data_IF_546300328270
#
_entry.id   IF_546300328270
#
_cell.length_a   1.000
_cell.length_b   1.000
_cell.length_c   1.000
_cell.angle_alpha   90.00
_cell.angle_beta   90.00
_cell.angle_gamma   90.00
#
_symmetry.space_group_name_H-M   'P 1'
#
loop_
_entity.id
_entity.type
_entity.pdbx_description
1 polymer ?
#
# COMPACT_ATOMS: atom_id res chain seq x y z
N UNK A 1 -11.72 -5.58 7.71
CA UNK A 1 -11.35 -5.59 6.34
C UNK A 1 -11.63 -4.79 5.09
N UNK A 2 -12.83 -4.93 4.80
CA UNK A 2 -13.25 -4.55 3.28
C UNK A 2 -13.75 -2.97 3.52
N UNK A 3 -14.31 -2.85 4.77
CA UNK A 3 -14.55 -1.52 5.33
C UNK A 3 -13.20 -0.16 5.13
N UNK A 4 -12.00 -1.23 5.95
CA UNK A 4 -10.65 -0.20 6.03
C UNK A 4 -10.21 -0.44 4.99
N UNK A 5 -10.05 -1.26 3.86
CA UNK A 5 -9.78 -1.24 2.42
C UNK A 5 -10.33 -0.18 1.50
N UNK A 6 -11.41 0.04 2.20
CA UNK A 6 -12.17 0.79 1.14
C UNK A 6 -11.78 1.78 1.27
N UNK A 7 -11.56 2.39 2.94
CA UNK A 7 -11.56 3.89 3.13
C UNK A 7 -9.95 4.01 2.82
N UNK A 8 -8.83 3.31 3.23
CA UNK A 8 -7.69 3.62 2.79
C UNK A 8 -7.24 3.86 1.10
N UNK A 9 -7.88 2.77 0.62
CA UNK A 9 -7.89 3.21 -0.91
C UNK A 9 -8.71 4.54 -1.25
N UNK A 10 -9.54 5.39 -1.11
CA UNK A 10 -10.34 6.60 -1.49
C UNK A 10 -9.38 7.68 -1.04
N UNK A 11 -8.82 7.67 0.56
CA UNK A 11 -8.17 8.59 0.96
C UNK A 11 -6.89 8.78 0.43
N UNK A 12 -6.14 7.43 0.30
CA UNK A 12 -4.70 7.39 -0.67
C UNK A 12 -4.60 8.16 -1.98
N UNK A 13 -5.88 7.66 -2.84
CA UNK A 13 -6.02 7.92 -3.38
C UNK A 13 -6.17 9.44 -4.19
N UNK A 14 -6.82 10.03 -3.56
CA UNK A 14 -7.49 11.46 -2.99
C UNK A 14 -6.41 12.35 -2.46
N UNK A 15 -5.05 11.79 -2.10
CA UNK A 15 -3.90 12.47 -1.47
C UNK A 15 -2.78 12.41 -3.06
N UNK A 16 -3.22 11.35 -3.81
CA UNK A 16 -2.08 11.37 -5.08
C UNK A 16 -2.54 12.16 -5.74
N UNK A 17 -4.05 11.94 -6.29
CA UNK A 17 -4.62 12.81 -7.23
C UNK A 17 -4.84 14.65 -6.95
N UNK A 18 -5.06 14.64 -5.44
CA UNK A 18 -4.70 15.99 -5.10
C UNK A 18 -3.31 16.91 -4.79
N UNK A 19 -3.25 18.00 -5.95
CA UNK A 19 -1.64 18.37 -5.60
C UNK A 19 -1.10 19.29 -4.62
N UNK A 20 -2.52 19.52 -3.81
CA UNK A 20 -2.19 20.02 -2.56
C UNK A 20 -1.43 19.15 -1.26
N UNK A 21 -2.89 18.32 -1.02
CA UNK A 21 -2.46 16.71 -0.08
C UNK A 21 -0.96 16.03 -0.70
N UNK A 22 -0.85 15.84 -2.15
CA UNK A 22 0.02 15.51 -2.10
C UNK A 22 1.57 15.64 -1.70
N UNK A 23 1.25 17.40 -2.10
CA UNK A 23 2.72 18.11 -2.01
C UNK A 23 3.21 18.17 -0.55
N UNK A 24 1.82 18.18 0.17
CA UNK A 24 1.73 19.17 1.56
C UNK A 24 1.88 17.97 2.63
N UNK A 25 1.39 16.73 2.47
CA UNK A 25 1.15 15.88 3.32
C UNK A 25 1.87 14.21 2.89
N UNK A 26 1.84 13.89 1.53
CA UNK A 26 1.63 12.65 1.45
C UNK A 26 2.76 12.22 0.68
N UNK A 27 3.73 13.66 -0.03
CA UNK A 27 4.96 13.69 -0.41
C UNK A 27 5.85 13.45 0.62
N UNK A 28 5.60 13.67 1.91
CA UNK A 28 6.69 13.07 3.24
C UNK A 28 6.77 11.56 3.18
N UNK A 29 5.74 10.61 2.89
CA UNK A 29 5.26 9.09 3.14
C UNK A 29 5.98 8.97 1.65
N UNK A 30 6.36 9.39 0.81
CA UNK A 30 6.82 9.23 -0.50
C UNK A 30 8.24 9.68 -0.74
N UNK A 31 8.66 10.16 0.15
CA UNK A 31 10.27 10.80 0.37
C UNK A 31 11.08 9.26 0.55
N UNK A 32 10.34 8.14 0.77
CA UNK A 32 10.46 6.72 0.89
C UNK A 32 10.44 5.96 -0.59
N UNK A 33 11.49 6.55 -1.25
CA UNK A 33 11.35 5.78 -2.51
C UNK A 33 11.23 4.32 -2.85
N UNK A 34 12.87 3.95 -2.22
CA UNK A 34 12.78 2.31 -1.63
C UNK A 34 12.51 1.84 -0.26
N UNK A 35 11.01 1.73 -0.11
CA UNK A 35 10.19 1.01 1.41
C UNK A 35 11.25 0.37 2.40
N UNK A 36 10.94 0.72 3.41
CA UNK A 36 11.42 -0.54 4.29
C UNK A 36 10.64 -0.57 5.75
N UNK A 37 10.39 -1.85 6.61
CA UNK A 37 10.06 -1.81 7.39
C UNK A 37 9.92 -1.05 8.41
N UNK A 38 10.34 -0.09 9.00
CA UNK A 38 10.06 0.78 9.74
C UNK A 38 9.66 2.13 8.69
N UNK A 39 9.34 2.34 7.82
CA UNK A 39 9.03 3.32 6.92
C UNK A 39 7.63 3.18 7.15
N UNK A 40 6.79 2.06 7.11
CA UNK A 40 5.32 1.59 7.15
C UNK A 40 4.54 3.07 7.81
N UNK A 41 5.01 3.38 9.14
CA UNK A 41 4.02 4.47 9.59
C UNK A 41 5.40 5.74 9.32
N UNK A 42 6.12 6.18 8.48
CA UNK A 42 6.44 7.13 8.10
C UNK A 42 5.82 8.02 7.28
N UNK A 43 4.28 8.86 7.99
CA UNK A 43 3.41 9.28 7.49
C UNK A 43 3.26 10.80 8.09
N UNK A 44 2.57 11.82 7.34
CA UNK A 44 2.79 12.89 8.16
C UNK A 44 1.41 13.06 8.93
N UNK A 45 1.49 13.75 10.03
CA UNK A 45 0.48 13.28 11.63
C UNK A 45 -0.91 13.39 10.79
N UNK A 46 -1.52 14.38 9.79
CA UNK A 46 -3.06 14.35 9.25
C UNK A 46 -2.86 13.02 8.44
N UNK A 47 -1.93 12.72 7.82
CA UNK A 47 -2.08 11.28 7.19
C UNK A 47 -2.40 10.27 8.03
N UNK A 48 -1.77 9.76 9.37
CA UNK A 48 -1.71 8.53 10.43
C UNK A 48 -2.90 9.20 11.24
N UNK A 49 -3.40 10.36 10.87
CA UNK A 49 -5.19 10.55 11.63
C UNK A 49 -5.89 10.30 10.73
N UNK A 50 -6.07 10.60 9.55
CA UNK A 50 -7.08 10.25 9.00
C UNK A 50 -7.14 9.33 7.98
N UNK A 51 -5.93 8.22 7.58
CA UNK A 51 -6.05 6.54 7.30
C UNK A 51 -5.86 5.78 8.37
N UNK A 52 -4.84 5.65 9.35
CA UNK A 52 -4.81 4.76 10.59
C UNK A 52 -5.91 4.92 11.30
N UNK A 53 -6.20 5.97 12.10
CA UNK A 53 -6.92 6.26 13.36
C UNK A 53 -8.57 6.50 13.40
N UNK A 54 -8.90 7.04 12.08
CA UNK A 54 -10.34 7.31 11.68
C UNK A 54 -10.46 6.13 10.33
N UNK A 55 -9.58 5.90 10.01
CA UNK A 55 -10.46 4.56 8.94
C UNK A 55 -9.86 3.12 10.16
N UNK A 56 -8.89 2.67 10.89
CA UNK A 56 -9.69 2.40 12.23
C UNK A 56 -10.84 2.36 12.92
N UNK A 57 -10.86 3.46 13.04
CA UNK A 57 -12.09 3.33 14.29
C UNK A 57 -13.71 3.22 13.37
N UNK A 58 -13.51 3.61 11.82
CA UNK A 58 -14.53 3.32 11.08
C UNK A 58 -14.97 2.07 10.82
N UNK A 59 -13.77 0.87 10.45
CA UNK A 59 -13.66 -0.34 10.36
C UNK A 59 -13.67 -1.18 11.55
N UNK A 60 -13.66 -1.05 12.68
CA UNK A 60 -14.30 -0.94 14.25
C UNK A 60 -15.66 -0.84 14.29
N UNK A 61 -15.76 0.12 14.25
CA UNK A 61 -16.93 0.37 14.81
C UNK A 61 -18.49 -0.04 13.40
N UNK A 62 -17.66 -0.09 12.17
CA UNK A 62 -18.98 -0.46 11.27
C UNK A 62 -18.90 -1.91 11.06
N UNK A 63 -17.93 -2.77 11.73
CA UNK A 63 -18.03 -4.30 11.78
C UNK A 63 -18.54 -4.40 12.97
N UNK A 64 -19.05 -4.04 14.22
CA UNK A 64 -19.71 -4.31 15.31
C UNK A 64 -18.43 -5.10 16.09
N UNK A 65 -17.11 -5.07 15.51
CA UNK A 65 -16.19 -6.09 16.54
C UNK A 65 -16.24 -6.20 17.77
N UNK A 66 -16.12 -6.94 18.97
CA UNK A 66 -15.24 -7.06 20.21
C UNK A 66 -14.19 -6.68 20.69
N UNK A 67 -13.69 -5.82 21.73
CA UNK A 67 -12.60 -5.42 22.05
C UNK A 67 -11.35 -6.09 21.56
N UNK A 68 -11.69 -7.62 22.17
CA UNK A 68 -10.93 -8.98 21.78
C UNK A 68 -10.36 -8.96 20.43
N UNK A 69 -11.63 -8.83 19.89
CA UNK A 69 -11.39 -9.14 18.09
C UNK A 69 -10.31 -8.24 17.48
N UNK A 70 -10.99 -6.75 18.06
CA UNK A 70 -10.11 -6.05 17.66
C UNK A 70 -8.51 -5.91 17.86
N UNK A 71 -8.22 -6.41 18.99
CA UNK A 71 -6.76 -6.37 18.95
C UNK A 71 -6.20 -7.84 18.28
N UNK A 72 -6.82 -8.63 17.86
CA UNK A 72 -6.19 -9.61 16.50
C UNK A 72 -6.20 -8.53 15.61
N UNK A 73 -6.99 -8.01 15.16
CA UNK A 73 -7.60 -7.52 13.96
C UNK A 73 -6.43 -6.18 13.61
N UNK A 74 -6.32 -5.45 14.60
CA UNK A 74 -4.95 -4.18 14.91
C UNK A 74 -3.75 -5.06 14.61
N UNK A 75 -3.27 -5.71 15.51
CA UNK A 75 -2.08 -6.54 15.09
C UNK A 75 -2.22 -6.86 13.73
N UNK A 76 -2.90 -7.80 13.36
CA UNK A 76 -2.60 -8.23 11.87
C UNK A 76 -2.60 -7.22 10.96
N UNK A 77 -3.03 -5.82 10.86
CA UNK A 77 -3.02 -4.34 10.44
C UNK A 77 -1.82 -3.92 10.33
N UNK A 78 -1.30 -3.89 11.86
CA UNK A 78 0.54 -3.61 12.01
C UNK A 78 1.33 -4.62 11.42
N UNK A 79 1.01 -6.06 11.27
CA UNK A 79 2.19 -7.00 10.86
C UNK A 79 2.06 -6.53 8.85
N UNK A 80 0.63 -6.73 9.08
CA UNK A 80 0.51 -6.42 7.23
C UNK A 80 1.13 -5.36 6.43
N UNK A 81 1.25 -4.14 7.31
CA UNK A 81 1.51 -2.75 6.81
C UNK A 81 3.21 -3.12 7.21
N UNK A 82 3.82 -3.65 8.07
CA UNK A 82 5.36 -3.62 8.19
C UNK A 82 5.86 -4.70 6.83
N UNK A 83 4.93 -6.00 6.59
CA UNK A 83 5.47 -6.70 5.73
C UNK A 83 5.21 -6.45 4.43
N UNK A 84 4.11 -5.23 3.99
CA UNK A 84 3.85 -4.23 2.82
C UNK A 84 5.31 -3.40 2.17
N UNK A 85 5.93 -2.86 3.42
CA UNK A 85 6.66 -2.07 3.61
C UNK A 85 8.19 -2.68 3.57
N UNK A 86 8.48 -4.32 4.31
CA UNK A 86 9.30 -4.33 4.25
C UNK A 86 10.55 -4.42 3.49
N UNK A 87 10.62 -4.19 1.97
CA UNK A 87 11.32 -4.03 1.08
C UNK A 87 12.25 -5.10 0.55
N UNK A 88 11.84 -6.39 1.16
CA UNK A 88 12.04 -8.13 1.43
C UNK A 88 10.72 -9.01 0.57
N UNK A 89 11.35 -9.54 -0.64
CA UNK A 89 10.84 -10.63 -1.39
C UNK A 89 11.03 -12.23 0.08
N UNK A 90 10.36 -12.30 0.93
CA UNK A 90 10.71 -13.61 1.79
C UNK A 90 9.78 -14.48 1.46
N UNK A 91 11.05 -15.93 1.24
CA UNK A 91 10.47 -17.12 0.63
C UNK A 91 9.76 -17.68 2.02
N UNK A 92 8.27 -18.23 1.07
CA UNK A 92 7.07 -18.93 2.63
C UNK A 92 6.51 -18.12 2.86
N UNK A 93 6.25 -16.61 3.00
CA UNK A 93 5.47 -15.73 3.47
C UNK A 93 4.42 -15.94 3.24
N UNK A 94 3.90 -16.37 4.71
CA UNK A 94 2.42 -16.76 4.28
C UNK A 94 1.10 -15.39 4.25
N UNK A 95 1.42 -14.36 4.36
CA UNK A 95 0.79 -13.35 3.86
C UNK A 95 0.58 -12.84 2.70
N UNK A 96 1.51 -12.85 1.66
CA UNK A 96 1.36 -13.38 0.17
C UNK A 96 0.49 -14.07 -0.12
N UNK A 97 0.38 -15.55 0.03
CA UNK A 97 -0.48 -16.41 0.55
C UNK A 97 -1.93 -15.80 0.48
N UNK A 98 -2.22 -15.36 1.52
CA UNK A 98 -4.18 -15.09 2.15
C UNK A 98 -4.21 -13.42 0.96
N UNK A 99 -3.03 -12.63 0.77
CA UNK A 99 -3.31 -11.24 0.50
C UNK A 99 -2.74 -10.76 -0.89
N UNK A 100 -3.04 -10.18 -1.30
CA UNK A 100 -2.67 -9.55 -2.57
C UNK A 100 -2.00 -8.48 -2.45
N UNK A 101 -2.57 -7.05 -1.87
CA UNK A 101 -1.39 -6.34 -1.53
C UNK A 101 -0.30 -6.94 -0.94
N UNK A 102 1.16 -6.65 -1.23
CA UNK A 102 2.05 -7.16 -0.57
C UNK A 102 3.48 -6.33 -0.56
N UNK A 103 4.81 -6.77 -0.35
CA UNK A 103 5.91 -5.75 -0.03
C UNK A 103 6.09 -5.40 -2.24
N UNK A 104 6.09 -6.24 -3.23
CA UNK A 104 6.01 -5.72 -4.44
C UNK A 104 5.22 -5.40 -4.91
N UNK A 105 3.68 -5.37 -4.41
CA UNK A 105 2.59 -4.37 -5.10
C UNK A 105 3.04 -2.73 -4.52
N UNK A 106 3.46 -2.52 -3.13
CA UNK A 106 3.73 -1.58 -2.79
C UNK A 106 5.10 -0.98 -3.12
N UNK A 107 6.52 -1.66 -3.06
CA UNK A 107 7.32 -0.97 -4.02
C UNK A 107 6.92 -0.45 -5.04
N UNK A 108 6.11 -1.00 -6.28
CA UNK A 108 6.07 -0.45 -7.40
C UNK A 108 5.32 0.69 -6.98
N UNK A 109 4.53 0.83 -5.81
CA UNK A 109 3.60 2.22 -5.62
C UNK A 109 4.56 3.18 -5.47
N UNK A 110 5.33 3.01 -4.40
CA UNK A 110 6.93 3.69 -4.09
C UNK A 110 7.61 4.13 -5.38
N UNK A 111 8.00 3.86 -6.27
CA UNK A 111 8.45 3.97 -7.32
C UNK A 111 8.18 5.18 -8.12
N UNK A 112 9.06 6.25 -8.40
CA UNK A 112 8.54 7.39 -8.80
C UNK A 112 7.70 7.57 -10.39
N UNK A 113 8.53 6.63 -11.19
CA UNK A 113 7.57 6.55 -12.14
C UNK A 113 5.91 5.75 -11.88
N UNK A 114 5.61 5.37 -11.31
CA UNK A 114 4.06 3.91 -10.75
C UNK A 114 3.84 4.71 -9.61
N UNK A 115 4.00 5.43 -9.23
CA UNK A 115 3.14 6.23 -8.03
C UNK A 115 1.67 6.89 -8.15
N UNK A 116 1.19 7.23 -9.48
CA UNK A 116 -0.02 6.77 -9.71
C UNK A 116 -0.82 6.03 -9.72
N UNK A 117 -0.60 4.79 -9.08
CA UNK A 117 -0.86 3.48 -9.30
C UNK A 117 -0.93 2.67 -8.05
N UNK A 118 -1.52 1.62 -8.17
CA UNK A 118 -1.59 0.35 -6.73
C UNK A 118 -1.76 1.65 -5.36
N UNK A 119 -2.95 2.04 -4.79
CA UNK A 119 -3.56 2.96 -3.98
C UNK A 119 -4.12 2.00 -2.76
N UNK A 120 -4.55 0.64 -2.77
CA UNK A 120 -5.54 -0.06 -1.95
C UNK A 120 -4.28 -0.56 -1.13
N UNK A 121 -4.37 -0.64 0.44
CA UNK A 121 -4.08 -1.23 1.05
C UNK A 121 -4.62 -1.42 2.52
N UNK A 122 -5.07 -2.48 3.20
CA UNK A 122 -3.76 -2.86 3.46
C UNK A 122 -3.96 -4.58 3.04
N UNK A 123 -4.64 -4.53 2.74
CA UNK A 123 -5.02 -6.33 2.97
C UNK A 123 -5.09 -6.94 0.80
N UNK A 124 -6.27 -6.31 0.47
CA UNK A 124 -6.45 -6.64 -1.27
C UNK A 124 -6.18 -5.16 -2.28
N UNK A 125 -6.25 -5.61 -2.86
CA UNK A 125 -6.08 -4.76 -4.59
C UNK A 125 -7.11 -4.46 -5.59
N UNK A 126 -8.40 -5.05 -4.83
CA UNK A 126 -9.65 -5.23 -5.02
C UNK A 126 -10.37 -3.84 -5.52
N UNK A 127 -9.94 -2.55 -5.09
CA UNK A 127 -10.53 -1.19 -5.58
C UNK A 127 -9.62 -0.75 -6.49
N UNK A 128 -7.83 -0.94 -6.89
CA UNK A 128 -7.66 -0.50 -7.72
C UNK A 128 -7.99 -1.74 -9.22
N UNK A 129 -8.21 -2.91 -9.12
CA UNK A 129 -8.99 -3.41 -10.52
C UNK A 129 -10.20 -2.90 -10.41
N UNK A 130 -11.05 -2.73 -9.75
CA UNK A 130 -12.23 -1.89 -9.87
C UNK A 130 -12.35 -0.49 -10.46
N UNK A 131 -11.57 0.55 -10.33
CA UNK A 131 -11.15 1.79 -10.56
C UNK A 131 -10.16 1.56 -11.72
N UNK A 132 -9.53 0.91 -12.11
CA UNK A 132 -8.76 0.74 -13.36
C UNK A 132 -7.32 1.20 -12.86
N UNK A 133 -6.84 1.29 -11.41
CA UNK A 133 -5.60 2.10 -11.16
C UNK A 133 -4.65 0.87 -10.75
N UNK A 134 -4.96 -0.47 -11.08
CA UNK A 134 -4.02 -1.67 -10.74
C UNK A 134 -2.41 -1.35 -11.76
N UNK A 135 -1.27 -1.31 -11.24
CA UNK A 135 -0.24 -1.45 -12.00
C UNK A 135 0.62 -2.76 -11.99
N UNK A 136 0.73 -3.70 -12.71
CA UNK A 136 0.95 -4.99 -13.02
C UNK A 136 2.32 -4.68 -12.67
N UNK A 137 3.49 -6.15 -12.27
CA UNK A 137 4.71 -6.03 -12.20
C UNK A 137 5.48 -7.49 -12.25
N UNK A 138 6.58 -7.67 -12.21
CA UNK A 138 6.74 -8.78 -12.29
C UNK A 138 8.28 -8.39 -10.99
N UNK A 139 8.66 -10.08 -10.42
CA UNK A 139 9.49 -10.03 -9.52
C UNK A 139 11.36 -10.69 -10.53
N UNK A 140 11.89 -9.92 -10.09
CA UNK A 140 13.21 -10.32 -11.37
C UNK A 140 14.17 -10.24 -10.27
N UNK A 141 15.43 -11.21 -10.38
CA UNK A 141 16.20 -11.35 -9.72
C UNK A 141 17.74 -10.28 -10.11
N UNK A 142 18.13 -8.76 -9.15
CA UNK A 142 19.05 -8.27 -9.90
C UNK A 142 20.31 -9.20 -9.70
N UNK A 143 20.57 -9.34 -11.29
CA UNK A 143 21.59 -10.53 -11.52
C UNK A 143 23.14 -9.45 -10.90
N UNK A 144 23.37 -8.87 -10.51
CA UNK A 144 24.48 -7.71 -9.92
C UNK A 144 24.57 -7.85 -8.57
N UNK A 145 22.84 -8.43 -7.61
CA UNK A 145 23.55 -8.23 -6.05
C UNK A 145 22.54 -9.64 -5.94
N UNK A 146 21.98 -10.59 -6.59
CA UNK A 146 21.32 -11.40 -5.92
C UNK A 146 19.98 -11.01 -5.11
N UNK A 147 19.59 -9.81 -5.78
CA UNK A 147 18.46 -9.13 -4.66
C UNK A 147 16.97 -9.40 -5.57
N UNK A 148 16.06 -9.93 -4.87
CA UNK A 148 14.85 -9.96 -5.73
C UNK A 148 13.96 -8.65 -5.71
N UNK A 149 13.85 -7.62 -6.98
CA UNK A 149 13.28 -6.51 -7.34
C UNK A 149 11.81 -6.61 -8.43
N UNK A 150 10.61 -5.60 -7.43
CA UNK A 150 9.81 -5.53 -7.62
C UNK A 150 9.85 -4.85 -9.23
N UNK A 151 9.77 -4.88 -10.46
CA UNK A 151 9.47 -4.20 -12.29
C UNK A 151 7.94 -3.97 -12.64
N UNK A 152 7.68 -2.87 -12.72
CA UNK A 152 6.39 -2.88 -13.10
C UNK A 152 6.55 -2.87 -14.47
N UNK A 153 5.32 -3.75 -15.19
CA UNK A 153 5.52 -4.18 -16.83
C UNK A 153 4.65 -3.02 -17.01
N UNK A 154 6.10 -2.82 -18.47
CA UNK A 154 5.26 -1.58 -18.86
C UNK A 154 4.03 -0.72 -18.92
N UNK A 155 3.87 0.22 -18.48
CA UNK A 155 2.65 1.24 -18.63
C UNK A 155 2.68 1.47 -20.32
N UNK A 156 1.48 0.62 -21.16
CA UNK A 156 1.60 0.91 -22.37
C UNK A 156 1.52 2.42 -22.95
N UNK A 157 2.27 3.27 -23.23
CA UNK A 157 2.77 4.25 -23.59
C UNK A 157 2.10 3.92 -25.05
N UNK A 158 0.67 3.90 -25.07
CA UNK A 158 0.16 3.99 -26.41
C UNK A 158 0.60 5.23 -26.73
N UNK A 159 1.93 5.57 -27.43
CA UNK A 159 2.32 6.06 -28.51
C UNK A 159 1.14 6.49 -29.47
N UNK A 160 0.73 7.91 -28.88
CA UNK A 160 -0.94 8.03 -29.76
C UNK A 160 -0.28 9.45 -30.87
N UNK A 161 0.39 8.96 -31.50
CA UNK A 161 -0.33 9.97 -32.93
C UNK A 161 1.03 11.43 -32.40
#
# INVERSE_FOLDING_TARGET
>A
MAVLDGWQYVWHRCMHLNRFLYRHVHSWHHRLVVPYAFGALYNHPIEGLLLDTMGGALGFLASGMSPRVSIFFFTLCTVKAVDDHCGMWLPGNMFHRCFWNNTAYHDVHHQLRTSGYNFSQPFFVTWDRVFGTHMPYVIEEDRAHGVLRARPMALHTSAGK
#
